data_IF_736905154019
#
_entry.id   IF_736905154019
#
_cell.length_a   1.000
_cell.length_b   1.000
_cell.length_c   1.000
_cell.angle_alpha   90.00
_cell.angle_beta   90.00
_cell.angle_gamma   90.00
#
_symmetry.space_group_name_H-M   'P 1'
#
loop_
_entity.id
_entity.type
_entity.pdbx_description
1 polymer ?
#
# COMPACT_ATOMS: atom_id res chain seq x y z
N UNK A 1 12.14 -16.08 14.36
CA UNK A 1 10.76 -16.34 13.42
C UNK A 1 10.78 -15.58 12.45
N UNK A 2 10.64 -14.59 12.17
CA UNK A 2 10.55 -13.66 10.80
C UNK A 2 11.86 -13.51 10.01
N UNK A 3 12.97 -13.76 10.57
CA UNK A 3 14.19 -13.32 10.11
C UNK A 3 14.67 -15.30 9.24
N UNK A 4 14.02 -16.04 9.99
CA UNK A 4 14.39 -17.49 9.32
C UNK A 4 13.22 -17.86 8.51
N UNK A 5 12.07 -17.20 8.62
CA UNK A 5 11.02 -17.07 7.30
C UNK A 5 11.32 -17.01 5.93
N UNK A 6 12.33 -15.41 6.34
CA UNK A 6 12.63 -14.18 5.34
C UNK A 6 13.81 -15.19 4.66
N UNK A 7 15.13 -15.43 5.50
CA UNK A 7 15.90 -15.92 5.00
C UNK A 7 15.57 -17.53 3.81
N UNK A 8 14.75 -17.76 4.75
CA UNK A 8 14.05 -19.09 3.72
C UNK A 8 13.43 -18.69 2.22
N UNK A 9 12.59 -17.80 2.32
CA UNK A 9 12.10 -17.15 1.34
C UNK A 9 12.98 -16.55 -0.01
N UNK A 10 14.16 -15.68 0.83
CA UNK A 10 14.96 -15.63 -0.43
C UNK A 10 15.88 -16.84 -0.83
N UNK A 11 16.32 -17.64 -0.09
CA UNK A 11 16.94 -18.80 -0.60
C UNK A 11 16.30 -19.88 -1.70
N UNK A 12 15.18 -19.71 -1.30
CA UNK A 12 14.44 -20.54 -2.37
C UNK A 12 13.93 -19.96 -3.63
N UNK A 13 13.62 -18.45 -3.74
CA UNK A 13 13.27 -17.63 -4.63
C UNK A 13 14.15 -16.78 -5.54
N UNK A 14 15.42 -16.73 -4.44
CA UNK A 14 16.34 -15.57 -4.90
C UNK A 14 16.27 -14.14 -4.34
N UNK A 15 16.72 -13.42 -4.59
CA UNK A 15 17.21 -12.12 -3.74
C UNK A 15 16.17 -11.13 -5.01
N UNK A 16 15.24 -11.47 -5.85
CA UNK A 16 14.58 -10.39 -6.54
C UNK A 16 13.30 -10.60 -6.54
N UNK A 17 13.28 -11.73 -5.45
CA UNK A 17 11.57 -11.55 -4.92
C UNK A 17 10.97 -10.98 -4.43
N UNK A 18 9.99 -9.89 -3.78
CA UNK A 18 9.62 -9.18 -3.74
C UNK A 18 8.95 -10.24 -2.22
N UNK A 19 9.14 -9.12 -1.12
CA UNK A 19 8.57 -9.80 0.37
C UNK A 19 8.44 -8.76 0.75
N UNK A 20 6.57 -8.57 1.46
CA UNK A 20 6.33 -7.52 1.81
C UNK A 20 5.62 -8.08 3.21
N UNK A 21 5.90 -7.69 4.20
CA UNK A 21 5.21 -8.10 5.80
C UNK A 21 4.46 -6.91 6.49
N UNK A 22 3.51 -7.91 6.91
CA UNK A 22 2.58 -7.45 7.78
C UNK A 22 2.67 -7.84 9.85
N UNK A 23 3.47 -6.61 10.44
CA UNK A 23 3.75 -7.39 11.77
C UNK A 23 2.29 -7.36 12.63
N UNK A 24 1.70 -6.46 11.99
CA UNK A 24 0.22 -6.34 13.56
C UNK A 24 0.27 -5.57 14.70
N UNK A 25 1.35 -4.80 14.49
CA UNK A 25 1.89 -4.12 15.57
C UNK A 25 3.13 -3.07 16.04
N UNK A 26 3.46 -2.42 16.50
CA UNK A 26 4.80 -1.58 16.32
C UNK A 26 6.06 -2.52 15.81
N UNK A 27 6.43 -1.52 14.80
CA UNK A 27 7.78 -1.70 14.55
C UNK A 27 9.27 -1.63 15.08
N UNK A 28 9.23 -2.61 15.64
CA UNK A 28 10.63 -2.31 16.58
C UNK A 28 12.09 -1.99 15.20
N UNK A 29 13.32 -1.81 15.99
CA UNK A 29 14.17 -1.73 15.33
C UNK A 29 14.87 -2.72 14.76
N UNK A 30 14.62 -4.09 15.68
CA UNK A 30 15.34 -5.43 14.95
C UNK A 30 14.08 -6.04 14.10
N UNK A 31 13.07 -5.82 13.58
CA UNK A 31 12.03 -5.77 12.35
C UNK A 31 12.73 -5.16 11.26
N UNK A 32 13.11 -3.78 11.65
CA UNK A 32 13.63 -2.85 10.20
C UNK A 32 14.93 -3.24 9.85
N UNK A 33 15.49 -4.40 10.83
CA UNK A 33 17.16 -4.79 10.11
C UNK A 33 16.78 -5.73 9.47
N UNK A 34 15.55 -6.22 8.92
CA UNK A 34 15.39 -7.65 8.54
C UNK A 34 15.37 -7.59 7.25
N UNK A 35 15.43 -8.46 6.04
CA UNK A 35 16.10 -8.45 4.71
C UNK A 35 14.31 -8.59 3.76
N UNK A 36 13.37 -7.52 4.10
CA UNK A 36 12.22 -7.33 3.70
C UNK A 36 12.79 -6.39 2.71
N UNK A 37 11.25 -5.88 1.50
CA UNK A 37 11.14 -5.18 0.88
C UNK A 37 10.41 -4.11 1.45
N UNK A 38 9.26 -4.52 1.74
CA UNK A 38 8.10 -3.67 1.89
C UNK A 38 7.33 -3.99 3.30
N UNK A 39 7.25 -3.21 4.06
CA UNK A 39 6.55 -3.73 5.57
C UNK A 39 5.27 -2.44 5.57
N UNK A 40 4.03 -3.01 6.41
CA UNK A 40 3.30 -2.44 6.48
C UNK A 40 3.36 -1.72 7.94
N UNK A 41 3.27 -0.54 7.57
CA UNK A 41 3.71 0.53 9.02
C UNK A 41 2.56 1.16 9.84
N UNK A 42 1.54 1.54 9.05
CA UNK A 42 0.29 1.82 9.25
C UNK A 42 -1.12 1.39 8.98
N UNK A 43 -2.13 0.60 9.29
CA UNK A 43 -3.02 0.35 9.14
C UNK A 43 -4.11 0.98 9.84
N UNK A 44 -5.48 1.89 9.60
CA UNK A 44 -6.33 2.57 10.10
C UNK A 44 -7.24 3.57 9.75
N UNK A 45 -7.78 4.29 10.47
CA UNK A 45 -8.98 5.35 9.81
C UNK A 45 -8.02 6.89 9.44
N UNK A 46 -8.14 7.24 8.44
CA UNK A 46 -8.00 8.59 7.97
C UNK A 46 -7.81 9.52 9.11
N UNK A 47 -8.70 9.81 9.95
CA UNK A 47 -8.93 10.60 11.68
C UNK A 47 -7.26 10.00 12.23
N UNK A 48 -7.08 8.98 12.65
CA UNK A 48 -5.81 8.50 13.41
C UNK A 48 -4.81 8.82 12.41
N UNK A 49 -4.33 8.48 11.06
CA UNK A 49 -3.74 8.79 10.26
C UNK A 49 -3.08 10.45 10.21
N UNK A 50 -4.08 11.35 10.12
CA UNK A 50 -4.14 12.37 10.37
C UNK A 50 -3.62 13.36 11.56
N UNK A 51 -4.21 12.79 12.52
CA UNK A 51 -4.07 12.62 14.08
C UNK A 51 -1.93 12.79 14.48
N UNK A 52 -1.27 14.06 15.05
CA UNK A 52 -0.70 13.53 15.07
C UNK A 52 -0.45 13.49 17.05
N UNK A 53 0.12 12.17 17.03
CA UNK A 53 0.26 11.73 18.58
C UNK A 53 1.73 12.01 19.06
N UNK A 54 2.30 12.74 19.71
CA UNK A 54 4.24 13.38 19.73
C UNK A 54 4.40 11.34 20.56
N UNK A 55 3.66 11.05 21.00
CA UNK A 55 4.51 10.01 21.87
C UNK A 55 4.13 8.29 21.21
N UNK A 56 3.02 8.76 19.88
CA UNK A 56 3.26 7.35 18.67
C UNK A 56 2.84 7.89 17.60
N UNK A 57 4.12 8.62 17.26
CA UNK A 57 4.39 9.22 15.47
C UNK A 57 4.01 8.01 14.51
N UNK A 58 3.74 8.17 13.44
CA UNK A 58 2.85 7.44 12.44
C UNK A 58 4.62 6.64 11.85
N UNK A 59 5.65 7.69 11.77
CA UNK A 59 7.11 7.18 11.17
C UNK A 59 7.98 7.51 12.13
N UNK A 60 8.03 6.50 13.27
CA UNK A 60 9.11 6.87 13.98
C UNK A 60 10.57 7.01 13.81
N UNK A 61 11.79 7.77 14.46
CA UNK A 61 13.13 8.40 13.74
C UNK A 61 13.83 6.67 13.53
N UNK A 62 13.75 5.82 14.32
CA UNK A 62 14.21 4.57 13.93
C UNK A 62 14.14 4.28 12.47
N UNK A 63 12.50 4.07 12.07
CA UNK A 63 12.40 4.01 10.68
C UNK A 63 12.99 4.88 9.43
N UNK A 64 12.94 6.29 9.87
CA UNK A 64 13.41 7.20 8.87
C UNK A 64 14.98 6.76 8.30
N UNK A 65 16.11 5.86 9.25
CA UNK A 65 17.24 5.51 9.04
C UNK A 65 16.96 4.78 7.56
N UNK A 66 15.81 4.36 7.20
CA UNK A 66 15.69 3.22 5.81
C UNK A 66 15.10 3.57 5.30
N UNK A 67 15.28 3.20 3.48
CA UNK A 67 14.55 3.37 2.41
C UNK A 67 13.19 3.94 2.83
N UNK A 68 12.47 4.89 1.80
CA UNK A 68 11.34 5.20 1.84
C UNK A 68 10.65 3.92 1.16
N UNK A 69 11.12 3.73 0.36
CA UNK A 69 10.22 2.55 -0.41
C UNK A 69 10.03 1.46 0.32
N UNK A 70 10.50 1.27 1.66
CA UNK A 70 10.42 0.14 2.92
C UNK A 70 8.82 0.14 3.08
N UNK A 71 8.44 1.44 3.39
CA UNK A 71 7.28 1.97 3.95
C UNK A 71 5.79 1.69 3.29
N UNK A 72 4.94 0.94 3.33
CA UNK A 72 3.39 1.21 3.62
C UNK A 72 2.44 1.12 4.36
N UNK A 73 1.59 2.21 3.88
CA UNK A 73 0.60 2.67 4.90
C UNK A 73 -0.75 2.40 3.99
N UNK A 74 -2.22 1.67 4.48
CA UNK A 74 -3.67 1.32 4.63
C UNK A 74 -4.31 2.32 5.30
N UNK A 75 -5.10 2.94 4.68
CA UNK A 75 -5.62 4.02 5.41
C UNK A 75 -7.27 4.04 4.83
N UNK A 76 -8.21 4.00 5.75
CA UNK A 76 -9.46 3.32 5.36
C UNK A 76 -10.43 4.75 6.20
N UNK A 77 -11.47 4.50 6.01
CA UNK A 77 -12.34 5.88 6.05
C UNK A 77 -12.28 7.37 5.14
N UNK A 78 -11.63 6.92 3.91
CA UNK A 78 -11.03 8.37 3.40
C UNK A 78 -12.58 9.13 2.90
N UNK A 79 -12.34 10.06 3.23
CA UNK A 79 -13.54 10.94 2.21
C UNK A 79 -13.39 11.86 1.31
N UNK A 80 -13.85 12.79 0.65
CA UNK A 80 -13.50 13.99 -0.47
C UNK A 80 -13.07 14.59 0.35
N UNK A 81 -13.76 14.76 1.35
CA UNK A 81 -13.09 16.02 2.80
C UNK A 81 -11.46 16.13 2.57
N UNK A 82 -11.07 14.70 3.44
CA UNK A 82 -9.78 14.07 3.59
C UNK A 82 -9.00 14.00 3.22
N UNK A 83 -9.25 13.10 1.85
CA UNK A 83 -8.08 12.68 0.74
C UNK A 83 -7.08 13.72 0.49
N UNK A 84 -7.36 14.72 0.29
CA UNK A 84 -5.62 15.17 -0.12
C UNK A 84 -4.62 15.89 1.20
N UNK A 85 -5.68 15.69 2.24
CA UNK A 85 -4.79 16.04 3.42
C UNK A 85 -3.91 14.38 4.10
N UNK A 86 -4.79 13.48 3.44
CA UNK A 86 -4.21 11.68 3.61
C UNK A 86 -2.71 11.83 2.49
N UNK A 87 -3.15 12.30 1.80
CA UNK A 87 -1.54 12.35 0.38
C UNK A 87 -0.73 13.13 0.31
N UNK A 88 -0.88 14.28 1.33
CA UNK A 88 -0.07 15.45 1.51
C UNK A 88 0.68 14.45 2.97
N UNK A 89 0.26 14.25 3.86
CA UNK A 89 0.68 13.86 4.73
C UNK A 89 1.53 12.62 4.84
N UNK A 90 1.47 11.47 3.88
CA UNK A 90 2.02 10.34 3.21
C UNK A 90 3.20 10.87 2.25
N UNK A 91 3.16 11.74 1.57
CA UNK A 91 4.42 12.53 0.54
C UNK A 91 4.98 13.31 2.11
N UNK A 92 4.58 14.05 2.71
CA UNK A 92 5.82 14.34 3.81
C UNK A 92 6.33 13.71 4.97
N UNK A 93 5.70 12.10 4.91
CA UNK A 93 6.44 11.38 5.78
C UNK A 93 6.99 10.33 4.44
N UNK A 94 7.23 10.62 3.23
CA UNK A 94 8.18 10.05 2.12
C UNK A 94 7.85 8.09 2.34
N UNK A 95 6.36 8.09 2.79
CA UNK A 95 5.95 6.78 2.68
C UNK A 95 5.39 6.44 0.92
N UNK A 96 6.40 5.14 0.17
CA UNK A 96 6.67 4.88 -0.99
C UNK A 96 4.59 4.36 -1.51
N UNK A 97 4.09 3.56 -0.67
CA UNK A 97 3.35 2.39 -0.95
C UNK A 97 2.03 3.14 0.02
N UNK A 98 1.00 3.28 -0.44
CA UNK A 98 -0.01 4.07 -0.05
C UNK A 98 -1.40 2.99 -0.57
N UNK A 99 -2.14 2.70 0.39
CA UNK A 99 -3.84 2.70 0.00
C UNK A 99 -4.63 3.07 0.86
N UNK A 100 -6.10 3.31 0.27
CA UNK A 100 -6.63 4.75 0.24
C UNK A 100 -8.09 4.06 0.21
N UNK A 101 -9.17 3.88 1.16
CA UNK A 101 -10.81 3.44 0.47
C UNK A 101 -11.66 4.45 1.44
N UNK A 102 -12.54 4.59 0.83
CA UNK A 102 -13.47 4.90 1.45
C UNK A 102 -14.44 3.85 2.14
N UNK A 103 -14.06 2.94 2.12
CA UNK A 103 -14.38 1.26 3.76
C UNK A 103 -14.42 1.83 4.38
N UNK A 104 -15.26 1.47 5.92
CA UNK A 104 -15.15 1.66 7.10
C UNK A 104 -15.28 0.29 7.74
N UNK A 105 -14.76 0.46 9.58
CA UNK A 105 -15.13 -0.62 10.17
C UNK A 105 -16.04 -0.31 11.04
N UNK A 106 -17.38 -0.75 10.97
CA UNK A 106 -18.43 -0.59 12.09
C UNK A 106 -18.32 -1.69 13.22
N UNK A 107 -18.46 -0.79 14.73
CA UNK A 107 -18.73 -0.74 15.65
C UNK A 107 -19.90 -1.93 15.85
N UNK A 108 -19.57 -3.01 16.54
CA UNK A 108 -20.61 -4.19 16.61
C UNK A 108 -21.17 -4.03 18.06
N UNK A 109 -22.35 -3.06 18.19
CA UNK A 109 -22.75 -3.17 19.53
C UNK A 109 -23.55 -4.27 20.63
N UNK A 110 -23.36 -5.23 19.51
CA UNK A 110 -23.90 -6.67 20.16
C UNK A 110 -22.72 -7.63 20.89
N UNK A 111 -21.95 -7.37 20.45
CA UNK A 111 -20.11 -7.69 21.61
C UNK A 111 -19.32 -6.47 22.52
N UNK A 112 -20.07 -6.05 23.05
CA UNK A 112 -19.94 -5.15 24.43
C UNK A 112 -18.85 -4.02 23.96
N UNK A 113 -18.66 -3.72 22.92
CA UNK A 113 -17.71 -2.41 22.26
C UNK A 113 -15.99 -2.93 22.24
N UNK A 114 -16.17 -4.43 21.93
CA UNK A 114 -15.09 -4.79 20.94
C UNK A 114 -15.56 -4.66 19.52
N UNK A 115 -14.23 -4.40 18.95
CA UNK A 115 -14.38 -4.03 17.32
C UNK A 115 -14.33 -5.52 16.57
N UNK A 116 -15.78 -6.13 16.36
CA UNK A 116 -15.99 -6.71 15.63
C UNK A 116 -16.25 -5.88 13.99
N UNK A 117 -15.56 -6.79 12.84
CA UNK A 117 -15.70 -5.61 11.88
C UNK A 117 -17.14 -6.18 11.31
N UNK A 118 -17.95 -5.66 11.25
CA UNK A 118 -19.72 -5.88 10.35
C UNK A 118 -19.41 -5.77 9.20
N UNK A 119 -18.04 -5.35 8.39
CA UNK A 119 -17.64 -5.03 7.15
C UNK A 119 -16.43 -4.73 7.46
N UNK A 120 -15.58 -5.55 6.32
CA UNK A 120 -14.23 -5.60 6.04
C UNK A 120 -14.13 -3.84 5.10
N UNK A 121 -13.58 -3.32 5.23
CA UNK A 121 -13.15 -2.09 4.68
C UNK A 121 -12.36 -2.02 3.09
N UNK A 122 -11.85 -3.44 3.10
CA UNK A 122 -10.87 -3.61 1.89
C UNK A 122 -11.82 -4.46 1.10
N UNK A 123 -13.00 -5.36 1.57
CA UNK A 123 -13.32 -6.54 0.82
C UNK A 123 -14.26 -5.71 -0.44
N UNK A 124 -14.40 -4.48 -0.61
CA UNK A 124 -14.71 -3.70 -2.12
C UNK A 124 -13.27 -2.96 -1.93
N UNK A 125 -13.14 -2.70 -3.78
CA UNK A 125 -12.21 -1.33 -4.08
C UNK A 125 -12.90 -0.28 -3.84
N UNK A 126 -12.22 0.63 -3.26
CA UNK A 126 -11.96 2.09 -3.18
C UNK A 126 -13.42 2.61 -4.00
N UNK A 127 -14.64 3.01 -3.58
CA UNK A 127 -15.81 3.56 -4.19
C UNK A 127 -15.03 5.15 -4.90
N UNK A 128 -16.26 4.86 -5.91
CA UNK A 128 -15.78 5.57 -7.66
C UNK A 128 -15.64 6.89 -7.43
N UNK A 129 -16.28 7.46 -6.41
CA UNK A 129 -15.97 9.16 -5.77
C UNK A 129 -14.40 9.23 -5.69
N UNK A 130 -13.94 8.30 -4.56
CA UNK A 130 -12.26 8.01 -4.31
C UNK A 130 -11.44 8.07 -5.27
N UNK A 131 -11.61 6.82 -6.28
CA UNK A 131 -11.37 7.10 -7.40
C UNK A 131 -10.70 7.85 -8.37
N UNK A 132 -12.23 8.63 -8.34
CA UNK A 132 -11.70 10.00 -9.15
C UNK A 132 -10.94 10.98 -8.80
N UNK A 133 -10.66 10.95 -7.72
CA UNK A 133 -10.08 11.67 -6.87
C UNK A 133 -8.73 11.43 -6.95
N UNK A 134 -8.06 10.07 -6.81
CA UNK A 134 -7.19 9.51 -6.52
C UNK A 134 -6.25 9.33 -8.10
N UNK A 135 -6.93 9.08 -8.95
CA UNK A 135 -6.65 9.05 -10.38
C UNK A 135 -5.80 10.25 -10.71
N UNK A 136 -6.60 11.58 -10.90
CA UNK A 136 -5.58 12.23 -11.02
C UNK A 136 -4.50 13.13 -10.33
N UNK A 137 -4.10 12.71 -9.13
CA UNK A 137 -3.75 13.03 -8.13
C UNK A 137 -2.18 12.19 -8.27
N UNK A 138 -2.22 10.84 -8.94
CA UNK A 138 -1.63 9.90 -9.27
C UNK A 138 -0.76 10.89 -10.64
N UNK A 139 -1.71 10.84 -11.47
CA UNK A 139 -1.15 11.50 -12.68
C UNK A 139 -0.38 12.90 -12.41
N UNK A 140 -0.73 13.30 -11.41
CA UNK A 140 0.41 14.83 -11.39
C UNK A 140 1.52 14.23 -10.76
N UNK A 141 1.36 13.71 -9.78
CA UNK A 141 2.61 13.40 -9.03
C UNK A 141 3.84 12.26 -10.21
N UNK A 142 3.34 11.48 -10.76
CA UNK A 142 4.04 11.11 -12.32
C UNK A 142 4.80 11.66 -12.79
N UNK A 143 3.86 12.82 -13.58
CA UNK A 143 4.50 14.01 -14.37
C UNK A 143 5.22 14.92 -13.48
N UNK A 144 5.41 14.93 -12.30
CA UNK A 144 6.11 15.93 -11.67
C UNK A 144 7.85 15.11 -11.51
N UNK A 145 7.32 13.81 -10.60
CA UNK A 145 8.46 13.08 -10.40
C UNK A 145 9.53 12.92 -11.66
N UNK A 146 8.82 12.69 -12.87
CA UNK A 146 9.36 12.56 -14.29
C UNK A 146 10.37 13.75 -14.69
N UNK A 147 9.81 15.31 -14.14
CA UNK A 147 10.38 16.16 -14.60
C UNK A 147 11.15 16.24 -13.83
N UNK A 148 11.46 15.68 -12.49
CA UNK A 148 12.92 16.25 -11.36
C UNK A 148 13.55 15.13 -12.05
N UNK A 149 13.62 13.92 -12.30
CA UNK A 149 14.62 12.99 -12.96
C UNK A 149 14.74 12.79 -14.08
N UNK A 150 14.56 13.25 -14.84
CA UNK A 150 14.82 13.16 -15.99
C UNK A 150 14.55 11.93 -16.83
N UNK A 151 14.08 11.02 -16.02
CA UNK A 151 14.02 9.52 -16.04
C UNK A 151 12.60 9.10 -17.47
N UNK A 152 13.43 8.58 -18.91
CA UNK A 152 12.19 8.47 -20.12
C UNK A 152 11.21 7.19 -19.08
N UNK A 153 10.28 7.58 -19.21
CA UNK A 153 9.00 6.51 -18.54
C UNK A 153 9.28 5.06 -19.11
N UNK A 154 9.73 3.95 -19.18
CA UNK A 154 9.52 3.04 -19.77
C UNK A 154 7.87 3.11 -20.26
N UNK A 155 7.21 3.27 -21.60
CA UNK A 155 5.84 2.89 -21.37
C UNK A 155 5.04 1.90 -20.06
N UNK A 156 4.20 2.48 -19.71
CA UNK A 156 3.22 1.93 -18.68
C UNK A 156 3.25 0.47 -19.11
N UNK A 157 3.48 -0.83 -18.70
CA UNK A 157 3.24 -1.97 -19.54
C UNK A 157 1.61 -2.22 -19.41
N UNK A 158 1.60 -2.15 -20.51
CA UNK A 158 -0.29 -3.01 -21.18
C UNK A 158 -0.58 -3.62 -20.21
N UNK A 159 -1.83 -3.39 -19.31
CA UNK A 159 -2.04 -4.51 -18.67
C UNK A 159 -3.53 -5.28 -19.42
N UNK A 160 -3.44 -6.50 -19.77
CA UNK A 160 -4.59 -7.39 -19.45
C UNK A 160 -4.84 -8.04 -19.19
N UNK A 161 -6.50 -8.23 -18.89
CA UNK A 161 -7.48 -8.90 -17.75
C UNK A 161 -7.95 -9.86 -18.64
N UNK A 162 -7.27 -11.17 -18.58
CA UNK A 162 -8.10 -12.49 -18.95
C UNK A 162 -9.19 -13.22 -18.16
N UNK A 163 -9.81 -13.49 -18.11
CA UNK A 163 -10.49 -14.89 -17.90
C UNK A 163 -9.58 -16.05 -17.67
N UNK A 164 -9.96 -17.45 -16.89
CA UNK A 164 -8.90 -18.30 -16.31
C UNK A 164 -8.42 -18.70 -17.42
N UNK A 165 -8.92 -19.14 -18.56
CA UNK A 165 -8.66 -20.13 -19.53
C UNK A 165 -8.45 -19.33 -21.02
N UNK A 166 -9.00 -17.92 -20.48
CA UNK A 166 -8.80 -16.99 -22.07
C UNK A 166 -7.38 -17.21 -22.53
N UNK A 167 -6.75 -17.59 -23.94
CA UNK A 167 -5.69 -17.30 -24.79
C UNK A 167 -5.53 -16.02 -24.67
N UNK A 168 -3.49 -15.87 -24.20
CA UNK A 168 -3.05 -14.85 -24.64
C UNK A 168 -3.30 -14.33 -26.16
N UNK A 169 -3.81 -12.76 -26.13
CA UNK A 169 -4.28 -12.43 -27.36
C UNK A 169 -2.63 -12.53 -28.70
N UNK A 170 -2.71 -13.31 -29.43
CA UNK A 170 -1.52 -13.21 -30.76
C UNK A 170 -1.42 -11.43 -30.77
N UNK A 171 0.63 -11.21 -30.81
CA UNK A 171 1.21 -9.75 -30.61
C UNK A 171 0.90 -9.28 -29.78
N UNK A 172 1.22 -9.72 -28.57
CA UNK A 172 1.12 -9.20 -27.30
C UNK A 172 2.06 -8.71 -26.98
N UNK A 173 2.19 -7.65 -27.16
CA UNK A 173 3.91 -6.88 -26.69
C UNK A 173 4.39 -7.44 -25.28
N UNK A 174 5.77 -7.42 -26.21
CA UNK A 174 6.86 -8.16 -24.27
C UNK A 174 6.74 -6.50 -23.38
N UNK A 175 6.64 -7.60 -22.34
CA UNK A 175 6.54 -6.75 -21.20
C UNK A 175 5.58 -6.39 -20.81
N UNK A 176 4.42 -7.01 -21.61
CA UNK A 176 2.80 -6.33 -20.78
C UNK A 176 2.53 -7.32 -20.18
N UNK A 177 1.86 -6.63 -18.94
CA UNK A 177 1.37 -7.25 -17.82
C UNK A 177 0.34 -8.26 -17.73
N UNK A 178 -0.02 -9.70 -17.68
CA UNK A 178 -1.33 -10.36 -17.57
C UNK A 178 -2.03 -10.77 -16.66
N UNK A 179 -2.96 -10.20 -16.33
CA UNK A 179 -3.70 -10.55 -14.85
C UNK A 179 -4.67 -11.19 -15.39
N UNK A 180 -4.49 -12.54 -14.38
CA UNK A 180 -6.08 -13.88 -14.80
C UNK A 180 -6.79 -13.47 -13.57
N UNK A 181 -8.12 -13.62 -13.95
CA UNK A 181 -9.30 -13.68 -12.80
C UNK A 181 -9.53 -15.36 -11.91
N UNK A 182 -9.12 -15.04 -10.98
CA UNK A 182 -9.52 -16.76 -10.23
C UNK A 182 -11.13 -17.14 -10.51
N UNK A 183 -10.66 -18.84 -11.10
CA UNK A 183 -12.07 -19.35 -11.11
C UNK A 183 -12.97 -19.23 -9.79
#
# INVERSE_FOLDING_TARGET
WYKDLIDTIRRENGVDFVIAINTGSNISQAVCDLDFDVCMMFEGTATKFLQEDPGSPILPDHMKAYPSTRWWAVVHSVTSENYQKVFDKADNLAISHLYVTDGFLVEDPQNGGQWHPVGNPYENPPGAEIRELIIPWLKGYLKLKLKVDNLKIPEVPKMIILGPDDPVPAGTPSGTVIVRRAK
#
